data_IF_419117105188
#
_entry.id   IF_419117105188
#
_cell.length_a   1.000
_cell.length_b   1.000
_cell.length_c   1.000
_cell.angle_alpha   90.00
_cell.angle_beta   90.00
_cell.angle_gamma   90.00
#
_symmetry.space_group_name_H-M   'P 1'
#
loop_
_entity.id
_entity.type
_entity.pdbx_description
1 polymer ?
#
# COMPACT_ATOMS: atom_id res chain seq x y z
N UNK A 1 41.69 1.70 29.29
CA UNK A 1 41.02 0.87 27.83
C UNK A 1 41.50 -0.57 28.62
N UNK A 2 40.55 -1.24 28.88
CA UNK A 2 39.99 -2.59 28.95
C UNK A 2 39.78 -3.28 27.64
N UNK A 3 40.25 -4.25 27.07
CA UNK A 3 40.46 -4.50 25.94
C UNK A 3 38.90 -5.92 26.35
N UNK A 4 37.50 -6.04 25.49
CA UNK A 4 36.39 -6.72 25.21
C UNK A 4 36.94 -8.05 25.08
N UNK A 5 37.07 -8.70 26.33
CA UNK A 5 37.66 -10.32 26.17
C UNK A 5 36.67 -10.94 25.54
N UNK A 6 36.58 -11.37 24.03
CA UNK A 6 35.68 -11.96 23.54
C UNK A 6 36.59 -13.22 22.21
N UNK A 7 36.13 -14.14 22.23
CA UNK A 7 36.58 -15.28 21.38
C UNK A 7 36.29 -15.56 20.20
N UNK A 8 36.37 -15.02 19.20
CA UNK A 8 36.07 -15.65 17.61
C UNK A 8 35.70 -16.90 17.54
N UNK A 9 34.71 -17.60 16.96
CA UNK A 9 34.80 -18.55 16.51
C UNK A 9 33.85 -18.96 15.34
N UNK A 10 34.82 -19.39 14.36
CA UNK A 10 34.24 -19.44 12.82
C UNK A 10 33.81 -21.19 12.70
N UNK A 11 32.66 -20.81 12.57
CA UNK A 11 32.02 -22.30 11.89
C UNK A 11 32.10 -22.28 10.41
N UNK A 12 31.34 -23.07 9.92
CA UNK A 12 31.35 -23.86 8.11
C UNK A 12 30.05 -22.50 7.74
N UNK A 13 29.19 -22.21 8.49
CA UNK A 13 28.07 -21.49 8.21
C UNK A 13 27.59 -20.61 9.20
N UNK A 14 28.73 -19.96 10.28
CA UNK A 14 28.33 -18.90 11.24
C UNK A 14 29.91 -18.44 11.59
N UNK A 15 29.19 -16.93 12.05
CA UNK A 15 30.69 -16.51 12.94
C UNK A 15 30.19 -16.10 14.09
N UNK A 16 30.48 -16.87 15.43
CA UNK A 16 30.31 -16.78 16.87
C UNK A 16 31.29 -15.97 17.45
N UNK A 17 31.03 -15.15 18.71
CA UNK A 17 31.61 -14.25 19.36
C UNK A 17 30.61 -14.79 20.57
N UNK A 18 31.87 -15.28 21.50
CA UNK A 18 31.70 -15.86 22.82
C UNK A 18 32.58 -14.86 23.97
N UNK A 19 31.88 -14.25 24.72
CA UNK A 19 32.95 -13.35 26.01
C UNK A 19 33.47 -14.63 26.89
N UNK A 20 34.61 -14.16 27.45
CA UNK A 20 35.85 -15.19 27.83
C UNK A 20 35.00 -15.27 29.59
N UNK A 21 34.57 -15.90 30.22
CA UNK A 21 33.98 -16.51 31.45
C UNK A 21 32.59 -16.58 31.32
N UNK A 22 31.96 -16.53 30.54
CA UNK A 22 30.71 -17.70 30.12
C UNK A 22 30.18 -18.72 28.79
N UNK A 23 29.64 -19.30 29.85
CA UNK A 23 29.18 -20.58 28.79
C UNK A 23 28.49 -20.11 27.61
N UNK A 24 27.49 -19.09 27.53
CA UNK A 24 26.40 -18.23 26.28
C UNK A 24 27.24 -17.50 24.79
N UNK A 25 26.86 -18.01 23.79
CA UNK A 25 27.00 -17.15 23.16
C UNK A 25 26.55 -15.95 22.91
N UNK A 26 27.15 -14.63 22.44
CA UNK A 26 26.82 -13.24 22.88
C UNK A 26 26.60 -12.73 21.61
N UNK A 27 26.46 -13.00 20.45
CA UNK A 27 26.36 -13.04 18.86
C UNK A 27 26.63 -14.11 18.59
N UNK A 28 26.09 -14.11 17.18
CA UNK A 28 25.93 -15.48 16.63
C UNK A 28 25.21 -14.39 15.05
N UNK A 29 26.31 -14.93 13.81
CA UNK A 29 25.69 -14.30 12.55
C UNK A 29 25.64 -15.91 11.66
N UNK A 30 24.72 -16.62 11.21
CA UNK A 30 23.99 -17.68 10.89
C UNK A 30 23.86 -17.14 8.97
N UNK A 31 24.59 -18.21 8.16
CA UNK A 31 24.30 -18.45 6.65
C UNK A 31 24.27 -19.26 6.89
N UNK A 32 22.50 -19.60 6.92
CA UNK A 32 22.15 -20.78 6.67
C UNK A 32 21.72 -20.84 4.62
N UNK A 33 22.18 -22.10 4.12
CA UNK A 33 21.69 -22.29 2.50
C UNK A 33 20.33 -22.81 2.99
N UNK A 34 19.35 -22.40 3.02
CA UNK A 34 18.05 -23.15 2.68
C UNK A 34 17.93 -23.68 1.09
N UNK A 35 17.93 -24.95 1.49
CA UNK A 35 17.45 -25.07 -0.04
C UNK A 35 16.33 -25.61 -0.53
N UNK A 36 15.48 -24.49 -1.22
CA UNK A 36 14.54 -24.87 -1.79
C UNK A 36 14.21 -24.17 -3.24
N UNK A 37 14.37 -24.86 -4.32
CA UNK A 37 14.86 -24.38 -5.66
C UNK A 37 15.67 -23.74 -5.97
N UNK A 38 17.23 -24.41 -5.83
CA UNK A 38 18.23 -23.86 -6.50
C UNK A 38 18.55 -22.32 -6.47
N UNK A 39 17.95 -21.71 -5.41
CA UNK A 39 18.86 -20.47 -5.19
C UNK A 39 19.20 -20.02 -3.22
N UNK A 40 19.94 -20.04 -2.97
CA UNK A 40 20.66 -19.55 -1.55
C UNK A 40 20.22 -18.56 -1.32
N UNK A 41 18.60 -18.19 -0.57
CA UNK A 41 19.01 -17.05 0.00
C UNK A 41 20.12 -16.89 1.81
N UNK A 42 20.02 -15.63 1.99
CA UNK A 42 21.31 -15.40 2.97
C UNK A 42 19.95 -14.45 4.10
N UNK A 43 19.97 -15.07 4.76
CA UNK A 43 19.12 -14.03 5.77
C UNK A 43 20.57 -13.60 6.69
N UNK A 44 20.26 -12.36 6.95
CA UNK A 44 21.77 -11.94 8.57
C UNK A 44 20.68 -11.76 9.64
N UNK A 45 20.75 -12.30 10.73
CA UNK A 45 19.59 -12.11 11.56
C UNK A 45 20.49 -11.21 12.63
N UNK A 46 20.24 -10.00 13.01
CA UNK A 46 21.13 -9.37 14.70
C UNK A 46 20.34 -9.77 15.12
N UNK A 47 20.60 -10.43 16.71
CA UNK A 47 19.66 -10.28 17.79
C UNK A 47 20.54 -10.12 19.28
N UNK A 48 20.18 -9.22 20.00
CA UNK A 48 20.43 -9.46 21.29
C UNK A 48 19.47 -8.78 22.01
N UNK A 49 18.86 -8.91 23.27
CA UNK A 49 17.53 -8.09 24.15
C UNK A 49 18.39 -7.50 25.40
N UNK A 50 19.99 -7.82 25.08
CA UNK A 50 20.34 -7.15 26.52
C UNK A 50 21.51 -5.63 26.13
N UNK A 51 21.49 -5.39 24.86
CA UNK A 51 22.19 -4.00 24.53
C UNK A 51 21.60 -2.62 24.86
N UNK A 52 21.41 -2.03 25.41
CA UNK A 52 21.32 -0.67 24.79
C UNK A 52 21.53 0.02 22.95
N UNK A 53 20.50 1.12 22.81
CA UNK A 53 20.88 1.64 21.41
C UNK A 53 22.12 2.01 21.12
N UNK A 54 22.90 2.20 21.79
CA UNK A 54 24.42 3.24 22.14
C UNK A 54 25.36 1.57 21.91
N UNK A 55 25.02 0.95 22.93
CA UNK A 55 26.00 -0.26 22.56
C UNK A 55 25.93 -1.11 21.19
N UNK A 56 24.71 -1.15 21.00
CA UNK A 56 24.60 -1.60 19.50
C UNK A 56 24.92 -0.51 18.05
N UNK A 57 24.74 0.68 18.92
CA UNK A 57 25.52 1.70 17.73
C UNK A 57 27.20 1.79 17.42
N UNK A 58 28.38 1.55 18.89
CA UNK A 58 29.41 1.47 19.03
C UNK A 58 29.48 0.03 18.75
N UNK A 59 29.03 -1.51 18.71
CA UNK A 59 29.33 -2.52 18.17
C UNK A 59 29.22 -2.72 16.38
N UNK A 60 28.25 -2.23 15.97
CA UNK A 60 27.93 -1.59 14.66
C UNK A 60 29.07 -0.75 13.83
N UNK A 61 29.56 0.25 14.58
CA UNK A 61 30.53 1.18 14.51
C UNK A 61 32.13 -0.24 13.95
N UNK A 62 32.19 -1.13 14.92
CA UNK A 62 33.27 -1.68 14.83
C UNK A 62 32.99 -2.93 13.96
N UNK A 63 31.97 -3.33 13.45
CA UNK A 63 31.56 -4.62 12.42
C UNK A 63 31.87 -3.95 11.22
N UNK A 64 31.69 -2.80 11.01
CA UNK A 64 31.46 -2.13 9.78
C UNK A 64 32.60 -0.97 9.65
N UNK A 65 33.71 -1.23 10.19
CA UNK A 65 34.94 -1.14 9.92
C UNK A 65 35.50 -1.25 8.81
N UNK A 66 35.14 -2.63 8.12
CA UNK A 66 35.35 -2.80 6.66
C UNK A 66 33.90 -1.57 5.59
N UNK A 67 34.56 -1.04 4.71
CA UNK A 67 33.94 -0.02 4.77
C UNK A 67 32.68 -0.68 3.38
N UNK A 68 31.23 -0.23 3.15
CA UNK A 68 30.59 -1.13 2.71
C UNK A 68 31.00 -1.52 1.09
N UNK A 69 32.43 -0.83 0.79
CA UNK A 69 32.94 -1.41 -0.45
C UNK A 69 33.33 -2.44 -0.01
N UNK A 70 34.13 -2.57 1.17
CA UNK A 70 34.76 -3.68 1.50
C UNK A 70 33.88 -4.85 1.46
N UNK A 71 32.89 -4.86 2.16
CA UNK A 71 31.79 -5.92 2.17
C UNK A 71 31.13 -6.54 0.75
N UNK A 72 31.16 -5.27 0.05
CA UNK A 72 30.38 -5.40 -1.64
C UNK A 72 31.62 -6.21 -2.37
N UNK A 73 33.11 -5.76 -1.73
CA UNK A 73 34.24 -6.37 -2.90
C UNK A 73 33.93 -7.83 -2.59
N UNK A 74 34.13 -8.40 -1.64
CA UNK A 74 34.36 -9.82 -0.81
C UNK A 74 33.17 -10.49 -1.11
N UNK A 75 31.84 -10.06 -0.79
CA UNK A 75 30.72 -10.70 -1.92
C UNK A 75 31.17 -11.03 -3.37
N UNK A 76 31.27 -10.23 -3.56
CA UNK A 76 31.46 -10.67 -5.08
C UNK A 76 32.83 -11.37 -5.32
N UNK A 77 34.25 -11.59 -4.69
CA UNK A 77 34.80 -12.36 -4.66
C UNK A 77 34.08 -14.32 -4.21
N UNK A 78 33.31 -14.02 -3.62
CA UNK A 78 32.44 -15.35 -3.51
C UNK A 78 31.48 -15.00 -4.23
N UNK A 79 31.35 -15.11 -5.06
CA UNK A 79 29.69 -15.33 -6.91
C UNK A 79 28.43 -14.45 -6.19
N UNK A 80 28.37 -13.56 -5.23
CA UNK A 80 27.46 -13.17 -5.63
C UNK A 80 26.93 -12.01 -6.62
N UNK A 81 25.41 -12.56 -7.11
CA UNK A 81 25.01 -11.43 -7.80
C UNK A 81 25.30 -10.09 -7.66
N UNK A 82 25.79 -8.96 -8.44
CA UNK A 82 26.40 -7.43 -7.88
C UNK A 82 24.60 -6.75 -7.95
N UNK A 83 23.34 -7.44 -8.26
CA UNK A 83 22.48 -6.97 -8.69
C UNK A 83 21.14 -6.96 -7.50
N UNK A 84 21.79 -8.30 -6.64
CA UNK A 84 20.47 -8.13 -5.37
C UNK A 84 20.92 -7.25 -4.37
N UNK A 85 19.32 -6.45 -4.30
CA UNK A 85 19.69 -5.45 -2.98
C UNK A 85 19.37 -6.04 -1.69
N UNK A 86 19.89 -5.53 -1.06
CA UNK A 86 20.02 -6.19 0.70
C UNK A 86 18.55 -5.10 1.35
N UNK A 87 17.85 -5.46 2.04
CA UNK A 87 16.77 -4.57 2.28
C UNK A 87 17.08 -3.31 3.16
N UNK A 88 16.95 -2.32 2.80
CA UNK A 88 17.37 -1.06 2.89
C UNK A 88 18.88 -0.82 3.04
N UNK A 89 19.11 -1.43 2.00
CA UNK A 89 20.60 -0.55 1.63
C UNK A 89 20.26 -0.33 0.11
N UNK A 90 21.24 0.26 -0.54
CA UNK A 90 21.82 0.83 -2.19
C UNK A 90 22.24 -0.34 -2.52
N UNK A 91 22.45 -0.54 -4.23
CA UNK A 91 22.86 -1.75 -4.60
C UNK A 91 24.08 -0.99 -4.71
N UNK A 92 25.21 -2.34 -4.60
CA UNK A 92 26.36 -1.88 -4.71
C UNK A 92 26.94 -1.00 -5.70
N UNK A 93 26.79 -0.69 -7.20
CA UNK A 93 26.87 -0.07 -8.16
C UNK A 93 26.31 1.29 -7.91
N UNK A 94 25.46 1.52 -7.51
CA UNK A 94 24.69 2.60 -6.98
C UNK A 94 25.78 3.50 -5.73
N UNK A 95 25.89 2.46 -5.11
CA UNK A 95 26.41 3.29 -3.74
C UNK A 95 28.34 3.51 -4.34
N UNK A 96 28.49 2.58 -5.05
CA UNK A 96 30.11 2.78 -5.35
C UNK A 96 29.79 4.24 -6.82
N UNK A 97 29.41 4.17 -7.28
CA UNK A 97 28.63 5.53 -8.01
C UNK A 97 27.84 7.00 -7.11
N UNK A 98 27.61 6.55 -5.81
CA UNK A 98 27.33 7.87 -5.36
C UNK A 98 28.86 8.30 -3.96
N UNK A 99 29.30 7.50 -3.69
CA UNK A 99 30.69 7.83 -3.17
C UNK A 99 31.92 8.45 -4.36
N UNK A 100 31.58 7.85 -6.00
CA UNK A 100 32.50 8.50 -6.64
C UNK A 100 34.03 7.47 -6.97
N UNK A 101 33.54 6.34 -6.44
CA UNK A 101 34.60 4.96 -6.81
C UNK A 101 34.32 4.32 -8.30
N UNK A 102 34.86 5.05 -9.10
CA UNK A 102 35.00 4.43 -10.27
C UNK A 102 35.87 3.53 -10.69
N UNK A 103 36.64 2.72 -9.91
CA UNK A 103 37.44 1.49 -10.36
C UNK A 103 36.63 0.35 -9.47
N UNK A 104 35.75 0.60 -8.34
CA UNK A 104 34.72 -0.29 -8.27
C UNK A 104 33.49 -0.45 -9.36
N UNK A 105 33.17 0.39 -9.34
CA UNK A 105 32.46 0.76 -10.32
C UNK A 105 32.26 0.04 -11.66
N UNK A 106 33.52 0.18 -11.88
CA UNK A 106 34.05 -0.31 -13.52
C UNK A 106 33.63 -2.37 -13.14
N UNK A 107 34.55 -2.52 -12.23
CA UNK A 107 34.60 -3.84 -11.78
C UNK A 107 33.38 -4.26 -11.65
N UNK A 108 32.38 -3.54 -10.79
CA UNK A 108 30.93 -4.13 -10.68
C UNK A 108 30.38 -4.89 -12.07
N UNK A 109 30.60 -3.53 -12.96
CA UNK A 109 29.64 -3.03 -14.45
C UNK A 109 30.43 -4.38 -15.41
N UNK A 110 31.89 -4.88 -15.32
CA UNK A 110 32.55 -6.34 -15.73
C UNK A 110 32.09 -7.32 -15.26
N UNK A 111 31.35 -7.33 -13.94
CA UNK A 111 30.38 -8.64 -13.15
C UNK A 111 28.81 -8.85 -13.42
N UNK A 112 28.64 -7.94 -14.43
CA UNK A 112 27.24 -7.54 -15.01
C UNK A 112 26.17 -6.75 -13.90
N UNK A 113 27.25 -5.94 -13.15
CA UNK A 113 25.95 -5.22 -12.65
C UNK A 113 25.00 -4.20 -13.68
N UNK A 114 24.08 -3.94 -13.14
CA UNK A 114 22.77 -3.17 -14.18
C UNK A 114 23.20 -1.66 -13.71
N UNK A 115 23.70 -0.95 -14.73
CA UNK A 115 23.82 0.58 -14.87
C UNK A 115 22.64 1.07 -15.07
N UNK A 116 21.73 0.57 -15.74
CA UNK A 116 20.39 1.36 -15.80
C UNK A 116 19.67 1.33 -14.46
N UNK A 117 20.10 0.31 -13.95
CA UNK A 117 18.82 -0.33 -12.41
C UNK A 117 19.90 0.78 -11.20
N UNK A 118 20.94 1.20 -11.34
CA UNK A 118 21.73 1.82 -10.53
C UNK A 118 21.66 3.44 -10.60
N UNK A 119 21.55 3.98 -12.05
CA UNK A 119 21.21 5.03 -12.29
C UNK A 119 19.43 5.18 -11.65
N UNK A 120 18.94 4.27 -12.12
CA UNK A 120 17.42 5.06 -11.49
C UNK A 120 17.23 4.93 -10.06
N UNK A 121 18.32 4.14 -9.53
CA UNK A 121 18.01 4.97 -7.94
C UNK A 121 18.84 5.80 -7.38
N UNK A 122 19.81 5.80 -8.38
CA UNK A 122 20.33 7.82 -7.72
C UNK A 122 19.59 8.36 -8.34
N UNK A 123 18.83 8.87 -9.48
CA UNK A 123 17.96 10.02 -9.78
C UNK A 123 16.29 9.74 -9.02
N UNK A 124 16.35 8.82 -8.59
CA UNK A 124 15.57 8.36 -6.86
C UNK A 124 15.67 9.39 -6.02
N UNK A 125 17.44 9.48 -5.03
CA UNK A 125 17.76 9.31 -4.56
C UNK A 125 17.49 10.96 -4.91
N UNK A 126 18.01 11.63 -5.87
CA UNK A 126 17.83 13.11 -6.14
C UNK A 126 16.84 13.71 -5.97
N UNK A 127 15.47 12.99 -6.91
CA UNK A 127 14.11 13.35 -7.15
C UNK A 127 14.10 13.91 -5.14
N UNK A 128 13.47 13.01 -4.57
CA UNK A 128 13.32 13.03 -2.91
C UNK A 128 14.09 14.18 -2.18
N UNK A 129 14.91 14.56 -2.99
CA UNK A 129 16.24 15.77 -2.06
C UNK A 129 15.54 17.11 -3.13
N UNK A 130 15.13 17.21 -4.00
CA UNK A 130 15.01 18.12 -4.61
C UNK A 130 14.03 19.41 -4.10
N UNK A 131 13.08 19.14 -3.20
CA UNK A 131 12.19 19.92 -2.49
C UNK A 131 12.62 20.77 -1.77
N UNK A 132 14.09 19.74 -0.77
CA UNK A 132 14.40 19.85 0.00
C UNK A 132 16.08 21.03 0.42
N UNK A 133 16.45 21.44 -0.89
CA UNK A 133 17.63 21.29 -1.40
C UNK A 133 17.93 22.97 -0.43
N UNK A 134 17.64 23.82 0.33
CA UNK A 134 17.79 25.01 1.33
C UNK A 134 18.24 23.98 2.45
N UNK A 135 18.39 22.77 2.69
CA UNK A 135 18.97 22.16 3.63
C UNK A 135 20.65 21.57 3.49
N UNK A 136 21.64 22.14 3.82
CA UNK A 136 23.01 21.69 2.97
C UNK A 136 22.85 20.08 3.08
N UNK A 137 22.96 19.34 4.08
CA UNK A 137 23.08 18.13 3.91
C UNK A 137 21.73 17.65 2.83
N UNK A 138 20.76 17.76 2.26
CA UNK A 138 19.79 17.65 1.22
C UNK A 138 20.67 17.79 0.03
N UNK A 139 21.36 19.39 0.21
CA UNK A 139 21.89 19.33 -0.83
C UNK A 139 23.23 18.36 -1.56
N UNK A 140 24.04 18.06 -0.84
CA UNK A 140 25.33 17.51 -0.63
C UNK A 140 24.36 15.79 -1.71
N UNK A 141 23.47 15.06 -0.36
CA UNK A 141 22.90 14.11 -1.47
C UNK A 141 22.62 14.35 -2.42
N UNK A 142 21.72 15.40 -2.87
CA UNK A 142 20.96 15.12 -4.37
C UNK A 142 22.21 15.94 -5.36
N UNK A 143 23.49 16.75 -5.02
CA UNK A 143 24.60 17.03 -5.61
C UNK A 143 25.68 15.37 -5.70
N UNK A 144 25.97 14.46 -4.37
CA UNK A 144 26.19 13.16 -5.12
C UNK A 144 25.62 12.06 -5.55
N UNK A 145 23.81 12.57 -6.02
CA UNK A 145 23.35 11.31 -6.29
C UNK A 145 23.33 11.79 -7.88
N UNK A 146 23.63 13.00 -8.38
CA UNK A 146 23.60 13.18 -9.54
C UNK A 146 24.68 13.42 -10.47
N UNK A 147 25.75 13.78 -9.50
CA UNK A 147 27.43 13.38 -10.29
C UNK A 147 27.91 11.35 -10.24
N UNK A 148 26.85 10.81 -9.41
CA UNK A 148 26.54 9.31 -9.29
C UNK A 148 26.37 8.98 -11.13
N UNK A 149 25.19 9.95 -11.21
CA UNK A 149 24.68 9.38 -12.54
C UNK A 149 25.55 9.31 -14.04
N UNK A 150 26.03 10.55 -13.84
CA UNK A 150 27.10 10.98 -14.85
C UNK A 150 27.99 10.68 -14.55
N UNK A 151 29.02 9.79 -13.46
CA UNK A 151 29.92 9.09 -13.59
C UNK A 151 29.47 7.60 -14.38
N UNK A 152 28.39 7.07 -13.98
CA UNK A 152 27.89 5.95 -14.32
C UNK A 152 27.53 6.44 -15.81
N UNK A 153 27.22 7.38 -16.56
CA UNK A 153 26.98 7.72 -18.04
C UNK A 153 27.59 8.23 -19.01
N UNK A 154 28.64 7.92 -18.30
CA UNK A 154 30.48 8.32 -19.02
C UNK A 154 31.31 6.50 -18.90
N UNK A 155 31.03 5.50 -17.95
CA UNK A 155 31.27 4.28 -17.79
C UNK A 155 30.64 3.95 -18.79
N UNK A 156 29.48 4.19 -19.37
CA UNK A 156 29.03 3.23 -20.53
C UNK A 156 28.57 4.12 -21.80
N UNK A 157 29.13 4.67 -22.62
CA UNK A 157 28.26 5.84 -23.44
C UNK A 157 27.07 4.68 -24.19
N UNK A 158 26.20 5.23 -24.05
CA UNK A 158 24.54 5.13 -24.79
C UNK A 158 24.92 4.71 -26.18
N UNK A 159 24.67 3.32 -27.02
CA UNK A 159 24.01 3.14 -27.92
C UNK A 159 23.03 3.67 -27.85
N UNK A 160 22.22 4.32 -29.26
CA UNK A 160 20.73 5.06 -29.12
C UNK A 160 19.49 4.25 -28.96
N UNK A 161 18.79 4.91 -28.62
CA UNK A 161 16.72 4.32 -28.53
C UNK A 161 16.79 4.31 -30.01
N UNK A 162 15.49 3.61 -30.07
CA UNK A 162 14.74 2.30 -30.00
C UNK A 162 14.34 1.93 -31.35
N UNK A 163 14.28 0.48 -31.63
CA UNK A 163 13.79 -0.17 -32.57
C UNK A 163 13.04 -1.45 -31.91
N UNK A 164 11.52 -1.58 -32.12
CA UNK A 164 10.88 -2.75 -31.38
C UNK A 164 10.81 -3.54 -32.95
N UNK A 165 10.92 -5.12 -32.37
CA UNK A 165 10.28 -6.19 -32.99
C UNK A 165 10.11 -7.41 -31.91
N UNK A 166 9.17 -7.93 -32.02
CA UNK A 166 8.74 -8.77 -30.92
C UNK A 166 9.47 -10.03 -31.12
N UNK A 167 9.39 -10.87 -29.88
CA UNK A 167 9.14 -12.25 -29.91
C UNK A 167 10.38 -13.32 -29.75
N UNK A 168 11.32 -13.75 -28.70
CA UNK A 168 10.44 -14.21 -27.69
C UNK A 168 11.44 -15.01 -26.99
N UNK A 169 11.30 -15.44 -25.73
CA UNK A 169 12.35 -16.17 -24.46
C UNK A 169 12.58 -15.32 -23.11
N UNK A 170 11.27 -15.10 -22.16
CA UNK A 170 11.57 -14.98 -20.92
C UNK A 170 12.07 -15.56 -19.91
N UNK A 171 13.15 -14.84 -18.84
CA UNK A 171 12.71 -15.00 -17.48
C UNK A 171 12.41 -13.87 -16.89
N UNK A 172 11.32 -13.83 -16.50
CA UNK A 172 10.64 -12.77 -15.54
C UNK A 172 11.06 -13.13 -14.32
N UNK A 173 11.28 -12.50 -13.15
CA UNK A 173 10.83 -12.16 -11.70
C UNK A 173 11.51 -10.67 -10.86
N UNK A 174 10.93 -9.97 -10.45
CA UNK A 174 9.44 -9.94 -10.10
C UNK A 174 9.25 -8.88 -9.66
N UNK A 175 9.06 -7.26 -10.18
CA UNK A 175 8.15 -6.43 -9.30
C UNK A 175 7.80 -5.99 -10.64
N UNK A 176 6.32 -6.22 -10.96
CA UNK A 176 5.29 -5.68 -11.83
C UNK A 176 4.92 -4.46 -11.36
N UNK A 177 5.08 -3.54 -11.87
CA UNK A 177 4.19 -2.58 -11.93
C UNK A 177 3.17 -2.51 -12.59
N UNK A 178 1.50 -3.12 -12.72
CA UNK A 178 0.66 -3.33 -13.22
C UNK A 178 1.03 -1.83 -14.50
N UNK A 179 0.61 -2.15 -15.65
CA UNK A 179 0.31 -1.31 -16.21
C UNK A 179 -0.82 -0.49 -16.28
N UNK A 180 -0.81 1.20 -16.49
CA UNK A 180 -1.82 1.96 -16.25
C UNK A 180 -3.11 1.98 -17.22
N UNK A 181 -3.83 1.04 -17.05
CA UNK A 181 -5.23 0.21 -17.49
C UNK A 181 -6.22 1.39 -17.50
N UNK A 182 -6.23 2.05 -18.63
CA UNK A 182 -7.29 3.18 -18.49
C UNK A 182 -8.38 2.41 -19.14
N UNK A 183 -9.23 2.49 -17.88
CA UNK A 183 -10.97 2.25 -18.47
C UNK A 183 -11.60 3.41 -19.21
N UNK A 184 -12.88 2.77 -19.35
CA UNK A 184 -13.89 3.34 -20.01
C UNK A 184 -14.59 4.94 -18.79
N UNK A 185 -14.24 4.05 -17.89
CA UNK A 185 -15.04 4.84 -16.65
C UNK A 185 -14.25 5.86 -15.97
N UNK A 186 -12.84 5.85 -16.17
CA UNK A 186 -12.06 7.11 -16.13
C UNK A 186 -12.26 8.39 -17.07
N UNK A 187 -12.83 8.16 -18.29
CA UNK A 187 -13.51 9.40 -19.00
C UNK A 187 -14.31 9.44 -18.75
N UNK A 188 -14.64 11.34 -17.59
CA UNK A 188 -15.57 11.50 -17.03
C UNK A 188 -16.97 11.92 -18.23
N UNK A 189 -18.23 11.74 -17.58
CA UNK A 189 -19.43 11.81 -18.77
C UNK A 189 -19.75 13.49 -18.42
N UNK A 190 -19.71 14.19 -20.17
CA UNK A 190 -19.84 15.40 -20.08
C UNK A 190 -21.33 16.01 -19.30
N UNK A 191 -22.24 15.06 -18.52
CA UNK A 191 -23.04 15.40 -17.75
C UNK A 191 -22.34 15.90 -16.49
N UNK A 192 -22.97 17.12 -16.26
CA UNK A 192 -22.50 18.01 -14.91
C UNK A 192 -23.59 18.36 -14.09
N UNK A 193 -24.13 17.70 -12.85
CA UNK A 193 -24.57 18.35 -11.90
C UNK A 193 -24.41 19.81 -11.26
N UNK A 194 -25.42 20.76 -10.75
CA UNK A 194 -25.23 21.61 -10.54
C UNK A 194 -24.69 21.87 -9.31
N UNK A 195 -23.28 22.66 -8.29
CA UNK A 195 -22.63 22.27 -7.30
C UNK A 195 -23.47 22.40 -6.48
N UNK A 196 -23.78 21.97 -5.22
CA UNK A 196 -24.42 21.93 -4.21
C UNK A 196 -23.67 22.39 -3.34
N UNK A 197 -23.49 23.60 -2.43
CA UNK A 197 -23.02 23.86 -1.51
C UNK A 197 -23.16 22.98 -0.11
N UNK A 198 -23.99 22.08 0.29
CA UNK A 198 -24.26 21.73 1.14
C UNK A 198 -24.01 20.26 0.94
N UNK A 199 -23.29 19.46 0.07
CA UNK A 199 -22.59 18.22 -0.31
C UNK A 199 -21.66 18.25 0.40
N UNK A 200 -21.09 16.92 1.09
CA UNK A 200 -20.00 17.09 1.49
C UNK A 200 -19.45 15.57 1.38
N UNK A 201 -18.19 14.67 1.12
CA UNK A 201 -17.48 13.75 0.39
C UNK A 201 -16.48 13.24 1.55
N UNK A 202 -16.53 12.25 2.04
CA UNK A 202 -14.66 11.69 2.22
C UNK A 202 -14.71 10.58 1.80
N UNK A 203 -13.58 10.34 0.83
CA UNK A 203 -13.07 9.35 -0.33
C UNK A 203 -11.91 9.04 -0.01
N UNK A 204 -12.09 7.76 0.63
CA UNK A 204 -10.66 6.67 1.17
C UNK A 204 -10.11 5.36 0.17
N UNK A 205 -9.19 5.22 -0.26
CA UNK A 205 -8.65 4.30 -0.86
C UNK A 205 -7.11 4.21 -0.58
N UNK A 206 -7.05 3.03 -0.09
CA UNK A 206 -6.21 2.41 0.76
C UNK A 206 -5.68 1.06 0.05
N UNK A 207 -4.40 1.18 -1.01
CA UNK A 207 -3.71 0.27 -1.65
C UNK A 207 -2.64 -0.40 -0.96
N UNK A 208 -1.69 0.57 -0.25
CA UNK A 208 -0.61 -0.55 0.40
C UNK A 208 -0.85 -0.25 2.55
N UNK A 209 -0.44 -0.92 3.17
CA UNK A 209 -0.59 -1.06 4.22
C UNK A 209 0.48 -1.14 4.85
N UNK A 210 0.93 -0.55 6.13
CA UNK A 210 2.42 -0.23 7.20
C UNK A 210 2.53 -1.39 7.70
N UNK A 211 1.83 -2.56 7.88
CA UNK A 211 1.96 -3.61 8.50
C UNK A 211 2.38 -5.08 7.33
N UNK A 212 2.56 -4.03 5.83
CA UNK A 212 3.18 -5.12 4.78
C UNK A 212 2.02 -6.34 4.45
N UNK A 213 0.47 -5.88 4.58
CA UNK A 213 -0.91 -6.41 4.42
C UNK A 213 -0.51 -6.96 2.88
N UNK A 214 -1.49 -7.65 2.06
CA UNK A 214 -1.83 -7.89 0.83
C UNK A 214 -2.14 -6.60 0.26
N UNK A 215 -1.82 -6.41 -0.94
CA UNK A 215 -2.47 -5.30 -1.82
C UNK A 215 -3.40 -5.39 -1.70
N UNK A 216 -4.66 -3.89 -1.57
CA UNK A 216 -5.94 -3.55 -2.05
C UNK A 216 -6.21 -3.11 -3.37
N UNK A 217 -5.54 -4.11 -4.72
CA UNK A 217 -5.25 -3.55 -5.85
C UNK A 217 -6.58 -2.57 -6.60
N UNK A 218 -6.15 -1.62 -6.89
CA UNK A 218 -6.69 -0.01 -7.57
C UNK A 218 -7.14 0.74 -6.52
N UNK A 219 -7.33 0.06 -4.82
CA UNK A 219 -7.98 1.39 -4.32
C UNK A 219 -8.00 2.69 -4.49
N UNK A 220 -6.45 3.11 -4.59
CA UNK A 220 -5.68 4.68 -5.07
C UNK A 220 -6.60 5.20 -5.83
N UNK A 221 -6.84 3.95 -6.97
CA UNK A 221 -7.20 4.76 -8.44
C UNK A 221 -8.98 4.85 -8.29
N UNK A 222 -9.42 3.78 -7.96
CA UNK A 222 -10.77 3.74 -6.98
C UNK A 222 -11.27 5.16 -6.35
N UNK A 223 -10.27 5.66 -5.31
CA UNK A 223 -10.72 6.61 -5.07
C UNK A 223 -10.50 7.61 -5.64
N UNK A 224 -9.49 8.17 -6.54
CA UNK A 224 -9.23 9.00 -6.69
C UNK A 224 -10.14 9.16 -8.26
N UNK A 225 -10.62 8.03 -8.84
CA UNK A 225 -11.97 8.47 -10.18
C UNK A 225 -13.22 8.84 -9.52
N UNK A 226 -13.31 8.35 -8.29
CA UNK A 226 -15.23 8.44 -7.39
C UNK A 226 -14.48 10.25 -7.49
N UNK A 227 -13.40 10.10 -6.39
CA UNK A 227 -13.02 11.79 -6.56
C UNK A 227 -13.52 13.03 -7.83
N UNK A 228 -13.23 12.29 -8.82
CA UNK A 228 -13.48 13.16 -9.85
C UNK A 228 -14.74 13.09 -10.18
N UNK A 229 -15.62 11.98 -10.34
CA UNK A 229 -16.95 11.99 -10.72
C UNK A 229 -17.90 12.59 -9.65
N UNK A 230 -17.34 13.14 -7.61
CA UNK A 230 -18.02 13.62 -6.48
C UNK A 230 -17.75 15.22 -7.59
N UNK A 231 -16.78 15.48 -7.66
CA UNK A 231 -16.63 16.74 -7.85
C UNK A 231 -16.95 17.48 -9.44
N UNK A 232 -16.81 17.09 -10.52
CA UNK A 232 -17.05 17.35 -12.00
C UNK A 232 -17.99 16.89 -12.26
N UNK A 233 -19.02 15.63 -11.65
CA UNK A 233 -20.28 15.03 -12.58
C UNK A 233 -21.18 15.09 -11.58
N UNK A 234 -21.20 15.14 -9.99
CA UNK A 234 -22.32 15.14 -9.34
C UNK A 234 -22.21 16.46 -8.26
N UNK A 235 -21.29 17.27 -8.49
CA UNK A 235 -21.52 18.61 -8.30
C UNK A 235 -21.10 18.78 -6.70
N UNK A 236 -20.70 18.15 -6.16
CA UNK A 236 -19.84 18.39 -4.86
C UNK A 236 -18.92 19.72 -4.57
N UNK A 237 -18.50 20.24 -4.68
CA UNK A 237 -17.57 21.51 -3.81
C UNK A 237 -16.11 20.96 -3.88
N UNK A 238 -15.58 21.34 -4.40
CA UNK A 238 -14.00 20.47 -3.73
C UNK A 238 -13.56 20.61 -2.51
N UNK A 239 -13.61 21.60 -2.42
CA UNK A 239 -13.89 22.59 -0.64
C UNK A 239 -14.17 21.35 0.28
N UNK A 240 -15.21 20.81 0.19
CA UNK A 240 -16.07 19.67 0.51
C UNK A 240 -16.08 18.04 0.83
N UNK A 241 -14.70 17.84 0.08
CA UNK A 241 -14.90 17.03 -0.52
C UNK A 241 -13.16 16.52 -0.11
N UNK A 242 -13.29 15.71 0.80
CA UNK A 242 -11.84 15.05 1.58
C UNK A 242 -11.26 13.86 0.46
N UNK A 243 -10.46 13.56 0.31
CA UNK A 243 -9.40 12.52 -0.10
C UNK A 243 -8.08 11.91 0.38
N UNK A 244 -8.50 10.74 0.89
CA UNK A 244 -7.09 9.85 1.74
C UNK A 244 -7.33 8.28 1.00
N UNK A 245 -5.29 8.54 0.90
CA UNK A 245 -5.21 8.01 0.23
C UNK A 245 -3.43 7.18 1.24
N UNK A 246 -3.71 5.39 1.20
CA UNK A 246 -1.98 4.66 1.67
C UNK A 246 -2.04 5.71 3.32
N UNK A 247 -0.56 6.23 3.46
CA UNK A 247 -0.35 6.73 4.19
C UNK A 247 -1.22 8.06 5.15
N UNK A 248 -2.01 9.17 4.07
CA UNK A 248 -2.65 10.03 4.78
C UNK A 248 -4.09 9.50 5.01
N UNK A 249 -3.98 7.71 5.10
CA UNK A 249 -5.30 6.91 5.47
C UNK A 249 -5.43 6.28 6.94
N UNK A 250 -4.54 7.25 7.93
CA UNK A 250 -4.25 6.25 9.09
C UNK A 250 -5.64 6.43 9.98
N UNK A 251 -5.30 5.32 11.36
CA UNK A 251 -6.71 5.83 12.25
C UNK A 251 -6.96 6.79 12.79
N UNK A 252 -6.36 8.06 12.97
CA UNK A 252 -6.01 8.88 13.24
C UNK A 252 -7.11 10.20 12.32
N UNK A 253 -6.64 9.69 11.43
CA UNK A 253 -7.19 10.78 10.07
C UNK A 253 -8.88 9.88 10.03
N UNK A 254 -8.95 9.35 10.31
CA UNK A 254 -10.36 8.30 9.82
C UNK A 254 -11.10 9.04 11.12
N UNK A 255 -10.26 9.15 12.44
CA UNK A 255 -11.08 9.66 13.50
C UNK A 255 -11.62 11.55 13.22
N UNK A 256 -10.39 11.56 13.20
CA UNK A 256 -10.30 13.59 12.10
C UNK A 256 -11.66 13.86 11.66
N UNK A 257 -11.44 13.20 10.11
CA UNK A 257 -12.60 13.63 9.32
C UNK A 257 -13.75 12.81 9.65
N UNK A 258 -14.46 11.66 10.37
CA UNK A 258 -15.59 10.77 10.63
C UNK A 258 -15.96 11.66 11.92
N UNK A 259 -15.66 12.51 12.54
CA UNK A 259 -15.89 12.37 14.33
C UNK A 259 -15.93 14.22 14.51
N UNK A 260 -15.03 14.59 13.86
CA UNK A 260 -14.56 16.06 13.86
C UNK A 260 -14.79 16.82 12.68
N UNK A 261 -14.25 16.60 11.39
CA UNK A 261 -14.69 17.23 10.10
C UNK A 261 -15.97 17.71 10.08
N UNK A 262 -16.75 16.37 9.62
CA UNK A 262 -17.67 16.17 9.36
C UNK A 262 -18.69 17.01 10.36
N UNK A 263 -18.89 16.90 11.65
CA UNK A 263 -19.26 17.01 12.70
C UNK A 263 -19.62 18.83 12.86
N UNK A 264 -17.95 19.38 12.48
CA UNK A 264 -18.09 20.71 12.01
C UNK A 264 -18.75 21.20 10.99
N UNK A 265 -18.67 21.05 10.11
CA UNK A 265 -19.16 21.27 9.05
C UNK A 265 -20.68 21.37 8.28
N UNK A 266 -21.15 19.70 8.34
CA UNK A 266 -22.36 19.35 7.97
C UNK A 266 -23.51 19.77 8.52
N UNK A 267 -24.41 20.36 7.86
CA UNK A 267 -25.39 21.27 8.57
C UNK A 267 -27.09 20.79 8.08
N UNK A 268 -27.82 21.11 8.37
CA UNK A 268 -29.12 20.14 8.52
C UNK A 268 -29.79 19.59 7.24
N UNK A 269 -29.35 20.60 6.49
CA UNK A 269 -29.48 20.39 5.01
C UNK A 269 -28.79 19.93 3.81
N UNK A 270 -27.94 19.06 4.13
CA UNK A 270 -26.67 18.15 3.74
C UNK A 270 -26.86 17.03 3.11
N UNK A 271 -25.93 16.57 2.19
CA UNK A 271 -26.41 15.45 1.93
C UNK A 271 -24.63 14.80 1.78
N UNK A 272 -24.04 13.74 2.77
CA UNK A 272 -22.87 13.34 2.84
C UNK A 272 -22.84 12.02 2.07
N UNK A 273 -21.67 12.43 1.52
CA UNK A 273 -21.00 10.73 0.70
C UNK A 273 -19.56 10.06 0.97
N UNK A 274 -19.53 9.01 2.03
CA UNK A 274 -18.79 8.06 2.05
C UNK A 274 -18.43 7.04 1.04
N UNK A 275 -17.37 6.99 0.45
CA UNK A 275 -16.56 5.90 0.02
C UNK A 275 -14.95 5.59 0.46
N UNK A 276 -15.56 4.02 0.65
CA UNK A 276 -14.07 3.23 0.81
C UNK A 276 -13.35 2.24 0.17
N UNK A 277 -12.62 2.10 -0.49
CA UNK A 277 -11.60 1.40 -1.41
C UNK A 277 -10.59 0.72 -0.22
N UNK A 278 -10.42 -0.55 -0.14
CA UNK A 278 -9.50 -1.10 0.89
C UNK A 278 -9.82 -2.20 1.47
N UNK A 279 -9.16 -2.86 2.54
CA UNK A 279 -9.05 -3.87 3.29
C UNK A 279 -10.08 -3.71 4.23
N UNK A 280 -11.10 -4.85 4.42
CA UNK A 280 -11.67 -4.82 5.98
C UNK A 280 -11.47 -6.33 6.84
N UNK A 281 -11.84 -6.30 7.92
CA UNK A 281 -11.20 -7.09 8.70
C UNK A 281 -12.39 -7.17 9.89
N UNK A 282 -12.62 -8.57 10.49
CA UNK A 282 -13.66 -9.23 11.01
C UNK A 282 -13.32 -8.93 12.27
N UNK A 283 -13.49 -8.63 13.96
CA UNK A 283 -13.06 -9.10 14.82
C UNK A 283 -12.85 -10.60 15.12
N UNK A 284 -11.58 -11.52 15.72
CA UNK A 284 -12.01 -13.09 15.43
C UNK A 284 -12.86 -13.36 16.78
N UNK A 285 -13.01 -12.71 17.72
CA UNK A 285 -13.14 -12.79 18.95
C UNK A 285 -14.99 -12.25 19.18
N UNK A 286 -15.44 -11.29 18.18
CA UNK A 286 -16.88 -10.52 18.56
C UNK A 286 -17.35 -10.73 16.71
N UNK A 287 -16.60 -10.89 15.87
CA UNK A 287 -17.25 -11.09 14.58
C UNK A 287 -17.18 -9.88 13.85
N UNK A 288 -17.50 -8.23 14.80
CA UNK A 288 -17.59 -7.30 14.52
C UNK A 288 -16.47 -6.56 13.27
N UNK A 289 -16.79 -6.13 12.28
CA UNK A 289 -16.54 -5.60 11.32
C UNK A 289 -15.95 -4.33 11.56
N UNK A 290 -14.51 -4.11 10.76
CA UNK A 290 -13.62 -2.91 10.96
C UNK A 290 -13.02 -2.55 9.47
N UNK A 291 -13.04 -0.80 9.31
CA UNK A 291 -12.19 -0.89 8.24
C UNK A 291 -11.10 -0.68 8.62
N UNK A 292 -9.62 -0.98 7.75
CA UNK A 292 -8.78 -1.55 8.10
C UNK A 292 -7.92 0.23 7.66
N UNK A 293 -7.57 0.78 8.72
CA UNK A 293 -6.64 1.90 8.33
C UNK A 293 -4.90 1.63 7.58
N UNK A 294 -4.26 2.28 6.88
CA UNK A 294 -3.10 2.36 6.65
C UNK A 294 -2.14 1.55 7.39
N UNK A 295 -2.27 2.36 8.43
CA UNK A 295 -1.32 1.88 10.02
C UNK A 295 -2.20 0.39 10.54
N UNK A 296 -3.43 -0.23 10.56
CA UNK A 296 -4.30 -1.19 10.66
C UNK A 296 -3.08 -2.40 10.78
N UNK A 297 -3.55 -3.07 11.40
CA UNK A 297 -2.73 -4.65 12.36
C UNK A 297 -4.38 -5.90 12.75
N UNK A 298 -4.47 -6.25 11.16
CA UNK A 298 -5.21 -7.55 11.67
C UNK A 298 -5.11 -8.34 12.83
N UNK A 299 -3.92 -8.42 13.64
CA UNK A 299 -3.70 -9.23 14.84
C UNK A 299 -4.43 -8.47 15.96
N UNK A 300 -4.30 -7.11 15.16
CA UNK A 300 -4.82 -5.74 16.45
C UNK A 300 -5.82 -5.31 16.48
N UNK A 301 -6.95 -5.93 15.78
CA UNK A 301 -8.21 -5.21 14.72
C UNK A 301 -8.97 -4.36 15.63
N UNK A 302 -8.69 -4.84 17.18
CA UNK A 302 -9.87 -4.18 17.82
C UNK A 302 -8.78 -2.68 18.02
N UNK A 303 -7.86 -2.28 17.83
CA UNK A 303 -6.78 -1.76 18.71
C UNK A 303 -6.24 -0.48 17.15
N UNK A 304 -6.49 -1.02 16.17
CA UNK A 304 -6.15 -0.52 14.98
C UNK A 304 -6.78 -0.20 13.97
N UNK A 305 -7.89 -1.07 13.86
CA UNK A 305 -9.07 -0.89 12.93
C UNK A 305 -10.07 0.23 13.24
N UNK A 306 -11.12 0.44 12.69
CA UNK A 306 -12.28 1.73 12.92
C UNK A 306 -13.23 0.58 12.63
N UNK A 307 -14.04 0.58 13.97
CA UNK A 307 -15.29 -0.36 13.56
C UNK A 307 -16.30 0.36 12.57
N UNK A 308 -17.31 -0.51 11.72
CA UNK A 308 -18.44 -0.07 11.12
C UNK A 308 -19.26 0.92 12.32
N UNK A 309 -19.05 -0.11 13.64
CA UNK A 309 -20.26 0.62 14.67
C UNK A 309 -19.97 1.71 14.53
N UNK A 310 -18.25 2.46 15.01
CA UNK A 310 -18.08 3.45 15.41
C UNK A 310 -18.15 4.46 14.40
N UNK A 311 -17.97 3.86 12.95
CA UNK A 311 -18.52 4.77 11.95
C UNK A 311 -20.30 5.13 11.75
N UNK A 312 -21.04 4.29 12.20
CA UNK A 312 -22.15 4.57 11.89
C UNK A 312 -22.85 5.57 13.29
N UNK A 313 -22.47 5.07 14.23
CA UNK A 313 -22.44 5.89 15.84
C UNK A 313 -22.04 7.45 15.36
N UNK A 314 -21.15 7.49 14.77
CA UNK A 314 -20.72 8.90 14.55
C UNK A 314 -21.36 9.64 13.38
N UNK A 315 -21.56 8.82 12.06
CA UNK A 315 -22.49 9.34 11.14
C UNK A 315 -24.17 9.88 11.78
N UNK A 316 -24.60 8.98 12.36
CA UNK A 316 -25.91 9.02 13.29
C UNK A 316 -25.98 10.57 13.80
N UNK A 317 -24.99 11.34 14.77
CA UNK A 317 -24.94 11.90 15.61
C UNK A 317 -24.91 13.35 14.27
N UNK A 318 -24.70 13.35 13.26
CA UNK A 318 -24.58 14.64 11.57
C UNK A 318 -26.10 14.68 12.05
N UNK A 319 -26.12 16.09 11.40
CA UNK A 319 -27.50 16.71 11.11
C UNK A 319 -28.35 16.05 9.48
N UNK A 320 -27.31 15.87 9.19
CA UNK A 320 -27.60 16.04 7.76
C UNK A 320 -29.00 14.89 7.25
N UNK A 321 -29.55 15.83 5.85
CA UNK A 321 -30.66 15.71 5.19
C UNK A 321 -30.12 13.91 4.97
N UNK A 322 -29.16 13.21 4.56
CA UNK A 322 -29.04 12.32 3.65
C UNK A 322 -27.69 12.05 3.96
N UNK A 323 -27.54 10.46 4.17
CA UNK A 323 -25.76 9.72 4.05
C UNK A 323 -25.84 8.71 3.56
N UNK A 324 -24.93 8.75 2.75
CA UNK A 324 -24.45 7.83 1.62
C UNK A 324 -22.97 6.89 1.88
N UNK A 325 -23.11 5.70 2.10
CA UNK A 325 -22.22 5.34 2.66
C UNK A 325 -21.30 3.89 1.25
N UNK A 326 -20.39 4.16 0.58
CA UNK A 326 -20.43 2.86 -0.38
C UNK A 326 -18.73 1.95 0.56
N UNK A 327 -18.85 0.98 0.36
CA UNK A 327 -18.22 0.29 0.73
C UNK A 327 -17.21 -0.33 0.14
N UNK A 328 -16.48 -0.87 -0.41
CA UNK A 328 -15.76 -1.45 -1.54
C UNK A 328 -14.61 -2.11 -0.96
N UNK A 329 -15.18 -3.45 -0.06
CA UNK A 329 -14.51 -4.37 0.77
C UNK A 329 -14.99 -5.41 1.39
N UNK A 330 -14.02 -6.34 2.04
CA UNK A 330 -14.85 -7.75 2.30
C UNK A 330 -14.16 -7.51 3.39
N UNK A 331 -15.33 -8.42 4.80
CA UNK A 331 -15.07 -7.97 5.96
C UNK A 331 -14.98 -9.41 6.61
N UNK A 332 -15.16 -10.87 5.30
CA UNK A 332 -15.95 -11.98 5.93
C UNK A 332 -14.29 -12.69 6.41
N UNK A 333 -13.26 -12.51 5.88
CA UNK A 333 -11.91 -13.29 5.99
C UNK A 333 -11.76 -13.69 5.19
N UNK A 334 -12.29 -14.21 4.42
CA UNK A 334 -12.35 -15.34 2.87
C UNK A 334 -10.90 -14.71 2.22
N UNK A 335 -10.38 -13.73 1.82
CA UNK A 335 -9.71 -13.17 0.80
C UNK A 335 -10.34 -11.79 0.27
N UNK A 336 -9.27 -11.96 -0.98
CA UNK A 336 -10.02 -10.45 -1.96
C UNK A 336 -9.29 -9.38 -0.85
N UNK A 337 -10.41 -8.57 -0.80
CA UNK A 337 -10.11 -7.26 -0.33
C UNK A 337 -10.34 -7.82 1.74
N UNK A 338 -10.54 -9.01 1.86
CA UNK A 338 -9.95 -9.08 3.50
C UNK A 338 -8.79 -9.26 3.97
N UNK A 339 -8.62 -9.20 5.55
CA UNK A 339 -7.72 -9.56 5.93
C UNK A 339 -8.02 -9.86 7.46
N UNK A 340 -7.63 -11.00 7.98
CA UNK A 340 -7.52 -11.51 9.15
C UNK A 340 -6.20 -12.03 9.55
N UNK A 341 -5.67 -12.02 11.20
CA UNK A 341 -4.67 -12.03 11.62
C UNK A 341 -4.16 -13.80 11.01
N UNK A 342 -3.01 -14.11 11.11
CA UNK A 342 -2.28 -14.79 10.50
C UNK A 342 -3.04 -16.26 11.35
N UNK A 343 -3.27 -17.42 11.09
CA UNK A 343 -3.49 -18.68 11.25
C UNK A 343 -4.81 -18.45 11.93
N UNK A 344 -5.76 -17.27 11.78
CA UNK A 344 -7.20 -17.60 11.84
C UNK A 344 -7.95 -17.70 11.02
N UNK A 345 -9.21 -18.36 11.25
CA UNK A 345 -10.27 -18.46 10.60
C UNK A 345 -11.34 -17.91 10.07
N UNK A 346 -11.75 -17.71 8.72
CA UNK A 346 -12.72 -16.56 8.15
C UNK A 346 -14.34 -16.79 9.20
N UNK A 347 -15.02 -15.73 9.05
CA UNK A 347 -15.92 -15.75 10.41
C UNK A 347 -17.28 -15.39 9.28
N UNK A 348 -18.09 -15.70 9.65
CA UNK A 348 -19.20 -15.45 9.01
C UNK A 348 -19.68 -14.16 9.76
N UNK A 349 -19.92 -12.75 9.00
CA UNK A 349 -20.04 -11.51 9.48
C UNK A 349 -21.60 -11.68 10.05
N UNK A 350 -22.09 -10.89 11.31
CA UNK A 350 -23.29 -10.30 11.51
C UNK A 350 -22.98 -8.91 10.96
N UNK A 351 -23.29 -8.10 10.23
CA UNK A 351 -23.78 -7.07 9.59
C UNK A 351 -25.37 -7.03 10.36
N UNK A 352 -25.61 -6.14 11.60
CA UNK A 352 -26.76 -6.23 12.37
C UNK A 352 -27.24 -4.59 11.48
N UNK A 353 -28.44 -4.84 10.94
CA UNK A 353 -28.87 -3.57 10.15
C UNK A 353 -29.90 -2.71 11.46
N UNK A 354 -29.92 -3.23 12.27
CA UNK A 354 -30.30 -2.73 13.67
C UNK A 354 -29.26 -1.35 14.28
N UNK A 355 -27.87 -1.27 13.32
CA UNK A 355 -27.14 -0.54 13.81
C UNK A 355 -26.50 0.91 12.68
N UNK A 356 -27.50 0.80 12.06
CA UNK A 356 -27.51 1.82 10.78
C UNK A 356 -28.67 2.81 11.25
N UNK A 357 -28.24 3.96 10.98
CA UNK A 357 -29.28 5.34 11.53
C UNK A 357 -30.09 5.42 10.16
N UNK A 358 -31.43 6.00 10.60
CA UNK A 358 -32.22 5.97 9.61
C UNK A 358 -32.10 6.86 8.40
N UNK A 359 -31.04 7.80 8.72
CA UNK A 359 -30.49 8.96 7.69
C UNK A 359 -29.37 8.32 6.49
N UNK A 360 -29.12 6.55 6.80
CA UNK A 360 -27.55 6.15 6.57
C UNK A 360 -28.52 5.57 5.54
N UNK A 361 -27.60 5.60 4.16
CA UNK A 361 -28.12 4.08 2.82
C UNK A 361 -26.76 3.62 2.81
N UNK A 362 -26.96 2.56 3.05
CA UNK A 362 -25.34 1.69 2.76
C UNK A 362 -25.48 0.73 1.81
N UNK A 363 -24.14 0.99 0.64
CA UNK A 363 -24.11 0.00 -0.57
C UNK A 363 -22.92 -0.51 -0.03
N UNK A 364 -23.12 -2.23 -0.09
CA UNK A 364 -21.23 -2.44 0.03
C UNK A 364 -21.01 -3.42 -1.40
N UNK A 365 -20.10 -3.93 -1.76
CA UNK A 365 -19.52 -4.77 -2.43
C UNK A 365 -19.56 -6.10 -2.35
N UNK A 366 -20.11 -6.73 -1.52
CA UNK A 366 -20.40 -8.31 -1.56
C UNK A 366 -21.53 -8.62 -0.08
N UNK A 367 -21.91 -9.28 0.36
CA UNK A 367 -22.78 -9.87 1.09
C UNK A 367 -22.26 -10.85 1.88
N UNK A 368 -22.44 -11.23 3.06
CA UNK A 368 -22.03 -11.82 4.04
C UNK A 368 -20.66 -12.67 4.15
N UNK A 369 -20.33 -13.40 3.87
CA UNK A 369 -18.58 -14.28 3.55
C UNK A 369 -18.03 -14.12 1.84
N UNK A 370 -18.50 -13.35 1.01
CA UNK A 370 -18.45 -13.62 -0.02
C UNK A 370 -17.41 -12.20 -0.62
N UNK A 371 -16.92 -12.85 -1.22
CA UNK A 371 -15.24 -11.76 -2.02
C UNK A 371 -15.60 -10.78 -2.73
N UNK A 372 -15.05 -9.76 -2.39
CA UNK A 372 -14.63 -8.37 -3.36
C UNK A 372 -13.41 -8.53 -3.97
N UNK A 373 -13.84 -8.71 -5.19
CA UNK A 373 -13.04 -8.88 -6.63
C UNK A 373 -12.47 -7.71 -7.39
N UNK A 374 -10.85 -7.65 -7.54
CA UNK A 374 -10.51 -6.95 -8.54
C UNK A 374 -11.21 -7.32 -10.13
N UNK A 375 -11.02 -6.03 -10.77
CA UNK A 375 -11.32 -6.05 -11.97
C UNK A 375 -10.21 -5.46 -13.23
N UNK A 376 -9.55 -6.90 -13.60
CA UNK A 376 -8.43 -6.73 -13.68
C UNK A 376 -8.14 -5.87 -15.41
N UNK A 377 -8.96 -6.28 -15.77
CA UNK A 377 -9.31 -5.49 -17.24
C UNK A 377 -9.23 -4.61 -17.16
N UNK A 378 -10.07 -3.61 -16.55
CA UNK A 378 -10.70 -2.26 -16.26
C UNK A 378 -10.01 -1.73 -15.00
N UNK A 379 -8.64 -1.92 -14.12
CA UNK A 379 -8.16 -1.30 -13.20
C UNK A 379 -9.00 -0.96 -12.04
N UNK A 380 -9.84 -1.64 -11.79
CA UNK A 380 -10.73 -0.83 -10.77
C UNK A 380 -11.23 -2.20 -10.04
N UNK A 381 -11.71 -2.16 -8.52
CA UNK A 381 -12.40 -2.75 -8.01
C UNK A 381 -13.64 -2.96 -9.11
N UNK A 382 -14.34 -4.52 -8.72
CA UNK A 382 -15.53 -4.96 -9.63
C UNK A 382 -16.51 -3.92 -9.16
N UNK A 383 -16.85 -4.35 -7.93
CA UNK A 383 -18.18 -2.89 -7.76
C UNK A 383 -17.72 -1.64 -7.89
N UNK A 384 -16.41 -1.13 -8.04
CA UNK A 384 -16.46 0.48 -7.88
C UNK A 384 -16.49 0.59 -9.63
N UNK A 385 -15.74 -0.44 -10.12
CA UNK A 385 -16.02 -0.35 -12.16
C UNK A 385 -17.57 -0.19 -12.72
N UNK A 386 -18.35 -0.70 -11.57
CA UNK A 386 -19.80 -0.91 -12.73
C UNK A 386 -20.52 0.15 -11.57
N UNK A 387 -20.47 0.27 -10.29
CA UNK A 387 -20.59 1.76 -9.90
C UNK A 387 -20.57 2.83 -10.61
N UNK A 388 -19.31 3.46 -11.11
CA UNK A 388 -19.17 4.46 -11.81
C UNK A 388 -19.84 4.42 -13.06
N UNK A 389 -19.95 3.20 -13.62
CA UNK A 389 -20.22 2.57 -15.06
C UNK A 389 -22.00 3.48 -14.94
N UNK A 390 -22.52 2.99 -13.98
CA UNK A 390 -23.99 3.38 -13.44
C UNK A 390 -24.25 4.47 -13.23
N UNK A 391 -23.46 5.03 -12.54
CA UNK A 391 -23.37 6.51 -12.68
C UNK A 391 -23.34 7.35 -14.19
N UNK A 392 -21.99 7.00 -14.27
CA UNK A 392 -22.02 7.50 -16.48
C UNK A 392 -22.79 7.15 -17.07
N UNK A 393 -23.47 6.36 -16.98
CA UNK A 393 -24.37 6.25 -17.90
C UNK A 393 -26.27 6.64 -17.19
N UNK A 394 -25.88 7.47 -16.46
CA UNK A 394 -26.86 8.78 -15.94
C UNK A 394 -27.97 7.82 -14.51
N UNK A 395 -27.19 6.98 -14.03
CA UNK A 395 -28.15 6.17 -12.83
C UNK A 395 -27.44 7.24 -11.78
N UNK A 396 -28.76 8.03 -11.03
CA UNK A 396 -28.22 9.02 -10.24
C UNK A 396 -29.44 8.70 -8.33
N UNK A 397 -29.89 7.66 -8.66
CA UNK A 397 -30.67 7.07 -7.62
C UNK A 397 -29.83 5.90 -6.71
N UNK A 398 -29.95 5.87 -5.86
CA UNK A 398 -29.51 4.81 -5.39
C UNK A 398 -29.85 3.24 -5.19
N UNK A 399 -31.11 3.51 -5.50
CA UNK A 399 -31.98 2.08 -5.33
C UNK A 399 -32.28 1.79 -6.63
N UNK A 400 -32.09 2.44 -7.92
CA UNK A 400 -31.36 2.14 -9.67
C UNK A 400 -30.14 1.92 -9.56
N UNK A 401 -29.24 2.31 -8.87
CA UNK A 401 -27.77 1.67 -8.64
C UNK A 401 -27.60 0.45 -8.58
N UNK A 402 -28.09 -0.11 -7.41
CA UNK A 402 -28.41 -1.32 -6.63
C UNK A 402 -29.17 -1.94 -7.77
N UNK A 403 -30.09 -1.69 -8.06
CA UNK A 403 -30.67 -2.52 -9.29
C UNK A 403 -29.64 -3.32 -10.87
N UNK A 404 -28.99 -2.07 -10.87
CA UNK A 404 -27.63 -2.10 -12.02
C UNK A 404 -26.77 -3.32 -11.52
N UNK A 405 -26.27 -2.32 -10.34
CA UNK A 405 -25.10 -3.10 -9.54
C UNK A 405 -24.85 -4.68 -9.40
N UNK A 406 -26.28 -4.93 -8.81
CA UNK A 406 -26.58 -6.55 -8.59
C UNK A 406 -26.15 -7.61 -9.69
N UNK A 407 -26.87 -7.48 -10.76
CA UNK A 407 -26.89 -8.55 -11.79
C UNK A 407 -25.75 -8.22 -12.57
N UNK A 408 -25.15 -7.26 -12.38
CA UNK A 408 -23.91 -6.84 -13.00
C UNK A 408 -22.23 -7.42 -12.56
N UNK A 409 -22.45 -6.98 -11.27
CA UNK A 409 -21.10 -7.41 -10.43
C UNK A 409 -21.32 -8.78 -10.45
N UNK A 410 -22.92 -9.68 -9.88
CA UNK A 410 -22.73 -10.94 -9.57
C UNK A 410 -22.46 -11.88 -11.08
N UNK A 411 -22.93 -11.44 -12.17
CA UNK A 411 -22.52 -12.18 -13.26
C UNK A 411 -21.07 -12.07 -13.80
N UNK A 412 -20.26 -10.81 -13.36
CA UNK A 412 -18.99 -10.97 -14.43
C UNK A 412 -17.94 -11.74 -12.82
N UNK A 413 -18.54 -11.92 -12.10
CA UNK A 413 -17.49 -12.02 -10.65
C UNK A 413 -17.73 -14.05 -11.10
N UNK A 414 -19.14 -14.44 -11.36
CA UNK A 414 -19.23 -15.94 -12.03
C UNK A 414 -18.62 -16.09 -12.85
N UNK A 415 -18.05 -14.96 -13.74
CA UNK A 415 -17.90 -15.73 -15.33
C UNK A 415 -16.60 -15.36 -15.44
N UNK A 416 -15.93 -14.26 -14.70
CA UNK A 416 -14.71 -14.07 -15.09
C UNK A 416 -13.79 -14.43 -13.74
N UNK A 417 -14.05 -14.53 -12.54
CA UNK A 417 -13.34 -15.36 -11.81
C UNK A 417 -13.85 -16.60 -10.82
N UNK A 418 -15.12 -17.39 -11.08
CA UNK A 418 -15.53 -18.52 -10.43
C UNK A 418 -15.83 -18.04 -9.46
N UNK A 419 -16.17 -17.23 -8.80
CA UNK A 419 -16.64 -16.63 -7.60
C UNK A 419 -17.70 -15.82 -7.24
N UNK A 420 -18.25 -15.58 -6.21
CA UNK A 420 -19.64 -14.84 -5.41
C UNK A 420 -19.65 -13.93 -5.04
N UNK A 421 -19.92 -12.68 -5.75
CA UNK A 421 -19.98 -11.54 -5.04
C UNK A 421 -21.09 -10.67 -5.46
N UNK A 422 -22.24 -10.13 -4.74
CA UNK A 422 -23.39 -9.72 -4.60
C UNK A 422 -23.67 -8.65 -3.49
N UNK A 423 -23.47 -7.63 -4.47
CA UNK A 423 -23.39 -6.39 -3.85
C UNK A 423 -24.84 -6.22 -2.79
N UNK A 424 -24.83 -5.49 -1.75
CA UNK A 424 -25.89 -5.44 -0.77
C UNK A 424 -26.19 -3.21 -0.69
N UNK A 425 -27.21 -3.57 -0.48
CA UNK A 425 -28.05 -1.89 -0.30
C UNK A 425 -28.61 -2.09 1.07
N UNK A 426 -28.44 -1.49 2.34
CA UNK A 426 -29.53 -1.13 3.26
C UNK A 426 -29.49 0.00 3.26
N UNK A 427 -30.93 0.34 3.48
CA UNK A 427 -31.45 1.71 3.24
C UNK A 427 -32.76 2.03 3.76
N UNK A 428 -33.39 3.11 4.20
CA UNK A 428 -34.43 3.42 4.80
C UNK A 428 -35.46 3.06 3.66
N UNK A 429 -36.21 2.25 4.32
CA UNK A 429 -37.77 1.97 3.71
C UNK A 429 -38.53 3.39 2.79
N UNK A 430 -38.65 2.95 2.05
CA UNK A 430 -39.96 4.33 1.79
C UNK A 430 -39.11 5.80 1.21
N UNK A 431 -37.73 5.72 1.22
CA UNK A 431 -37.11 7.51 0.56
C UNK A 431 -36.43 7.08 -0.56
N UNK A 432 -36.55 7.44 -1.45
CA UNK A 432 -35.32 7.76 -3.01
C UNK A 432 -34.29 8.36 -2.37
N UNK A 433 -33.67 8.18 -2.33
CA UNK A 433 -31.76 8.28 -2.03
C UNK A 433 -31.07 8.87 -3.19
N UNK A 434 -30.70 10.45 -3.61
CA UNK A 434 -30.22 10.36 -4.60
C UNK A 434 -28.65 10.93 -4.33
N UNK A 435 -27.58 10.55 -5.42
CA UNK A 435 -26.37 10.31 -5.39
C UNK A 435 -25.87 12.22 -5.72
N UNK A 436 -26.54 12.81 -6.20
CA UNK A 436 -26.92 13.94 -6.82
C UNK A 436 -28.46 14.79 -6.71
N UNK A 437 -28.01 16.16 -6.37
CA UNK A 437 -29.67 16.97 -6.50
C UNK A 437 -29.90 17.38 -8.10
#
# INVERSE_FOLDING_TARGET
>A
MEEANYTVIREPHAVLARYQGGTDISYAFYFYPSQTDGQTEVEVLIASPWLTTEQMRKFQEQVFTASLVDINRKLLEKGYDPNVKVEGMWLPLSTAAFDGEIETAKKLISKGADVDLAIYELKEAASKQSPYLNYPDNRKIYDKANLGVEMLSRLTPRQAEPKTVIATGTVAAFVQEKPLIKSDVDELPAIKAKPNKNSYAIVIGIENYRQKLPKADYAVADAKTMTEYLTKVMGYPEENVVTLTNDHAAKSDFEKYFEKWLWNNVEKDSTVFIYYSGHGAPNPKTGDAYLVPYDGDPTFIAETGYSLKRLYESLGKLQAKEIIVALDSCFSGAGGRSVIAKGSRPLVMTMESSAIPSKVAVLSSSSGDQISSTYEEKGHGLFTYFMLKGIKDGITEIGELFDYLKPHVGRTARKVYNNEQTPQLIAPEKKKVFLRN
#
